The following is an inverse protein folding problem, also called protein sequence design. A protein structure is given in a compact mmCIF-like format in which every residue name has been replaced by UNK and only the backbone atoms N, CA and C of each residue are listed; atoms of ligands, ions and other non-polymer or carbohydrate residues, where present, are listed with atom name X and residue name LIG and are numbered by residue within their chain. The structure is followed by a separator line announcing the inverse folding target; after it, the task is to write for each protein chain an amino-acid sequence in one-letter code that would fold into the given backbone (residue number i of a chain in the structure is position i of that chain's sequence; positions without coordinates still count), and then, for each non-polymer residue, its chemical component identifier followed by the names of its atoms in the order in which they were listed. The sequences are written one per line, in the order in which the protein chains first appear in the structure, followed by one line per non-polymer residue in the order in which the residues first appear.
data_IF_347947171660
#
_entry.id   IF_347947171660
#
_cell.length_a   1.000
_cell.length_b   1.000
_cell.length_c   1.000
_cell.angle_alpha   90.00
_cell.angle_beta   90.00
_cell.angle_gamma   90.00
#
_symmetry.space_group_name_H-M   'P 1'
#
loop_
_entity.id
_entity.type
_entity.pdbx_description
1 polymer ?
#
# COMPACT_ATOMS: atom_id res chain seq x y z
N UNK A 1 26.14 20.70 9.98
CA UNK A 1 25.66 19.05 10.30
C UNK A 1 26.63 18.93 8.80
N UNK A 2 26.92 17.78 9.06
CA UNK A 2 27.67 16.81 7.77
C UNK A 2 26.69 16.59 7.07
N UNK A 3 26.44 16.27 5.74
CA UNK A 3 25.33 15.53 5.35
C UNK A 3 25.62 14.34 4.61
N UNK A 4 25.37 13.34 4.99
CA UNK A 4 25.98 11.93 4.69
C UNK A 4 24.97 11.86 3.36
N UNK A 5 25.10 11.68 2.33
CA UNK A 5 24.66 11.60 0.78
C UNK A 5 24.23 9.97 0.54
N UNK A 6 23.02 9.94 0.52
CA UNK A 6 22.35 8.26 0.18
C UNK A 6 23.28 7.54 -0.56
N UNK A 7 24.06 8.04 -1.35
CA UNK A 7 24.78 7.05 -2.09
C UNK A 7 25.96 6.18 -1.71
N UNK A 8 26.55 6.89 -0.13
CA UNK A 8 27.12 6.73 0.29
C UNK A 8 26.76 5.09 1.60
N UNK A 9 25.59 4.87 1.60
CA UNK A 9 24.98 4.04 2.46
C UNK A 9 25.48 2.78 1.69
N UNK A 10 25.32 1.34 2.41
CA UNK A 10 24.65 0.52 1.96
C UNK A 10 24.15 0.16 0.59
N UNK A 11 23.85 -0.38 -0.30
CA UNK A 11 22.77 -0.41 -1.45
C UNK A 11 21.10 -1.38 -0.54
N UNK A 12 21.56 -1.81 0.14
CA UNK A 12 19.67 -2.12 1.04
C UNK A 12 19.73 -0.91 1.85
N UNK A 13 20.39 -0.58 2.93
CA UNK A 13 19.62 0.88 3.40
C UNK A 13 19.63 2.24 2.41
N UNK A 14 20.17 2.28 1.05
CA UNK A 14 19.63 2.76 0.28
C UNK A 14 18.20 2.30 -0.08
N UNK A 15 17.93 1.10 -0.94
CA UNK A 15 16.52 1.05 -1.02
C UNK A 15 15.26 0.83 0.39
N UNK A 16 15.84 0.93 1.13
CA UNK A 16 14.88 1.05 2.41
C UNK A 16 14.63 2.22 2.47
N UNK A 17 15.33 3.35 2.65
CA UNK A 17 15.14 4.64 2.80
C UNK A 17 14.04 5.54 1.61
N UNK A 18 14.52 4.81 0.28
CA UNK A 18 13.63 4.98 -0.72
C UNK A 18 12.12 4.24 -1.05
N UNK A 19 12.19 3.28 -0.26
CA UNK A 19 10.79 2.37 0.02
C UNK A 19 10.17 2.98 0.90
N UNK A 20 10.87 3.49 2.03
CA UNK A 20 10.45 4.32 3.59
C UNK A 20 9.44 5.56 2.34
N UNK A 21 10.16 6.36 1.70
CA UNK A 21 9.97 7.67 1.01
C UNK A 21 8.38 7.69 0.40
N UNK A 22 8.50 6.46 -0.24
CA UNK A 22 7.53 5.99 -1.37
C UNK A 22 6.12 5.35 -0.16
N UNK A 23 6.33 5.07 0.89
CA UNK A 23 5.41 4.56 2.13
C UNK A 23 4.71 5.97 2.60
N UNK A 24 5.52 7.29 2.70
CA UNK A 24 5.20 8.08 3.38
C UNK A 24 4.51 9.70 2.28
N UNK A 25 5.12 9.40 1.53
CA UNK A 25 5.11 10.90 0.71
C UNK A 25 5.46 10.57 -0.97
N UNK A 26 4.28 10.58 -1.55
CA UNK A 26 4.09 10.60 -3.29
C UNK A 26 5.07 11.93 -3.69
N UNK A 27 5.28 13.11 -3.39
CA UNK A 27 5.88 14.20 -3.46
C UNK A 27 7.08 13.84 -3.35
N UNK A 28 7.69 13.64 -1.96
CA UNK A 28 9.09 13.16 -2.07
C UNK A 28 9.96 12.12 -2.86
N UNK A 29 9.01 11.01 -3.20
CA UNK A 29 9.40 10.63 -4.26
C UNK A 29 9.48 10.90 -5.23
N UNK A 30 8.77 11.47 -5.46
CA UNK A 30 8.79 12.20 -7.02
C UNK A 30 9.74 12.97 -7.57
N UNK A 31 10.17 14.14 -6.11
CA UNK A 31 11.10 14.71 -6.39
C UNK A 31 12.48 14.08 -6.03
N UNK A 32 12.73 13.04 -5.48
CA UNK A 32 13.68 12.35 -5.29
C UNK A 32 14.25 11.62 -6.83
N UNK A 33 13.12 11.27 -7.45
CA UNK A 33 13.52 10.41 -9.09
C UNK A 33 13.61 11.17 -9.35
N UNK A 34 13.35 12.81 -9.48
CA UNK A 34 13.92 13.91 -10.84
C UNK A 34 15.23 14.37 -10.37
N UNK A 35 15.62 14.49 -9.59
CA UNK A 35 17.32 14.81 -9.04
C UNK A 35 18.33 14.09 -9.88
N UNK A 36 18.57 13.13 -10.15
CA UNK A 36 19.77 12.57 -11.22
C UNK A 36 19.38 11.42 -11.21
N UNK A 37 20.20 10.21 -12.22
CA UNK A 37 20.01 9.25 -12.91
C UNK A 37 20.17 7.75 -12.14
N UNK A 38 21.17 8.01 -11.02
CA UNK A 38 21.16 7.24 -9.55
C UNK A 38 20.21 6.86 -8.98
N UNK A 39 19.04 8.16 -8.29
CA UNK A 39 17.99 8.56 -7.41
C UNK A 39 17.23 7.78 -8.08
N UNK A 40 17.06 8.17 -9.33
CA UNK A 40 15.96 7.68 -10.38
C UNK A 40 15.81 6.15 -10.54
N UNK A 41 17.25 5.63 -10.82
CA UNK A 41 17.10 4.39 -10.38
C UNK A 41 16.36 3.34 -9.29
N UNK A 42 16.94 3.98 -8.18
CA UNK A 42 16.51 3.85 -6.86
C UNK A 42 15.16 3.74 -6.88
N UNK A 43 14.39 4.92 -7.15
CA UNK A 43 13.22 4.96 -6.80
C UNK A 43 12.19 4.03 -8.15
N UNK A 44 13.60 3.32 -8.93
CA UNK A 44 12.35 2.71 -10.35
C UNK A 44 12.72 1.34 -9.59
N UNK A 45 13.19 1.09 -8.53
CA UNK A 45 13.19 -0.64 -8.25
C UNK A 45 11.73 -0.81 -7.36
N UNK A 46 11.46 -2.77 -7.85
CA UNK A 46 10.05 -3.19 -6.93
C UNK A 46 9.80 -2.57 -6.22
N UNK A 47 10.84 -2.60 -5.16
CA UNK A 47 10.61 -3.12 -3.77
C UNK A 47 9.91 -1.55 -3.05
N UNK A 48 10.00 -0.50 -4.17
CA UNK A 48 9.74 1.18 -4.31
C UNK A 48 8.22 0.69 -4.34
N UNK A 49 7.76 0.24 -5.56
CA UNK A 49 6.42 0.01 -6.14
C UNK A 49 5.63 -0.73 -4.80
N UNK A 50 6.27 -1.51 -4.46
CA UNK A 50 5.90 -2.96 -3.48
C UNK A 50 5.52 -2.04 -1.96
N UNK A 51 6.42 -1.15 -1.69
CA UNK A 51 5.83 -0.08 -0.35
C UNK A 51 5.42 1.00 -0.73
N UNK A 52 4.67 1.55 -2.11
CA UNK A 52 4.34 2.87 -2.42
C UNK A 52 2.84 2.61 -1.43
N UNK A 53 2.62 3.55 -0.57
CA UNK A 53 1.14 3.75 -0.45
C UNK A 53 0.28 4.43 -1.25
N UNK A 54 -0.76 4.31 -1.69
CA UNK A 54 -1.90 4.40 -2.53
C UNK A 54 -2.79 5.64 -2.53
N UNK A 55 -2.92 5.66 -1.32
CA UNK A 55 -3.82 6.58 -0.62
C UNK A 55 -2.92 8.25 -0.82
N UNK A 56 -1.43 7.70 -0.73
CA UNK A 56 -0.75 9.49 -0.15
C UNK A 56 -0.60 9.74 -2.32
N UNK A 57 -1.42 9.36 -3.11
CA UNK A 57 -1.33 9.07 -4.63
C UNK A 57 -2.49 10.39 -4.72
N UNK A 58 -2.52 11.53 -5.65
CA UNK A 58 -2.83 12.83 -5.57
C UNK A 58 -4.15 12.32 -6.95
N UNK A 59 -4.80 11.72 -6.54
CA UNK A 59 -6.32 10.92 -7.26
C UNK A 59 -7.23 12.17 -8.02
N UNK A 60 -6.46 13.19 -7.55
CA UNK A 60 -7.08 14.34 -8.62
C UNK A 60 -6.73 14.61 -9.90
N UNK A 61 -5.13 14.46 -10.09
CA UNK A 61 -4.34 14.07 -10.92
C UNK A 61 -4.65 13.20 -12.46
N UNK A 62 -6.02 12.03 -11.55
CA UNK A 62 -6.43 10.81 -13.04
C UNK A 62 -5.84 9.52 -12.55
N UNK A 63 -6.00 8.69 -12.86
CA UNK A 63 -5.69 7.45 -12.56
C UNK A 63 -4.50 7.01 -13.54
N UNK A 64 -3.27 7.11 -12.88
CA UNK A 64 -1.71 6.97 -13.79
C UNK A 64 -1.82 5.15 -13.94
N UNK A 65 -2.55 4.67 -14.96
CA UNK A 65 -2.38 3.42 -15.19
C UNK A 65 -0.97 2.80 -14.84
N UNK A 66 -0.20 3.80 -15.48
CA UNK A 66 1.21 2.74 -15.30
C UNK A 66 1.84 2.27 -13.98
N UNK A 67 1.42 3.36 -13.16
CA UNK A 67 2.07 3.41 -11.53
C UNK A 67 1.42 2.70 -11.32
N UNK A 68 -0.19 2.35 -11.09
CA UNK A 68 -1.02 1.66 -10.49
C UNK A 68 -0.90 -0.07 -10.74
N UNK A 69 -0.41 0.37 -12.52
CA UNK A 69 -0.21 -1.36 -13.43
C UNK A 69 1.61 -1.84 -12.54
N UNK A 70 2.59 -0.89 -12.31
CA UNK A 70 3.32 -1.57 -11.79
C UNK A 70 3.31 -2.00 -9.79
N UNK A 71 3.01 -1.24 -9.55
CA UNK A 71 2.37 -1.07 -7.86
C UNK A 71 1.58 -2.50 -7.61
N UNK A 72 0.73 -2.94 -8.65
CA UNK A 72 -0.01 -4.00 -8.96
C UNK A 72 0.56 -5.78 -8.70
N UNK A 73 2.29 -5.38 -9.99
CA UNK A 73 2.34 -6.15 -10.54
C UNK A 73 3.96 -6.60 -9.22
N UNK A 74 4.35 -5.57 -8.37
CA UNK A 74 5.01 -6.05 -7.93
C UNK A 74 4.18 -6.41 -6.21
N UNK A 75 2.83 -7.19 -6.16
CA UNK A 75 1.97 -7.55 -5.35
C UNK A 75 1.83 -6.31 -3.90
N UNK A 76 1.44 -5.00 -4.25
CA UNK A 76 1.56 -4.10 -3.73
C UNK A 76 0.11 -4.38 -2.79
N UNK A 77 0.53 -4.17 -1.39
CA UNK A 77 -1.15 -4.29 -0.47
C UNK A 77 -2.44 -3.34 -0.65
N UNK A 78 -1.77 -2.66 -0.61
CA UNK A 78 -2.71 -1.06 -1.00
C UNK A 78 -3.17 -0.83 -2.21
N UNK A 79 -2.77 -1.34 -3.41
CA UNK A 79 -3.04 -1.58 -4.53
C UNK A 79 -3.99 -2.62 -4.69
N UNK A 80 -3.59 -3.57 -4.11
CA UNK A 80 -4.48 -5.29 -4.10
C UNK A 80 -5.82 -4.53 -2.98
N UNK A 81 -5.34 -3.89 -2.16
CA UNK A 81 -7.12 -3.32 -1.35
C UNK A 81 -7.96 -2.47 -2.71
N UNK A 82 -7.44 -1.41 -3.44
CA UNK A 82 -8.12 -0.32 -3.81
C UNK A 82 -8.66 -1.10 -5.26
N UNK A 83 -8.13 -2.32 -5.67
CA UNK A 83 -8.85 -3.15 -6.89
C UNK A 83 -9.59 -4.22 -6.42
N UNK A 84 -9.03 -4.42 -5.14
CA UNK A 84 -10.65 -5.64 -4.31
C UNK A 84 -11.89 -5.09 -4.31
N UNK A 85 -11.53 -3.91 -3.75
CA UNK A 85 -12.98 -2.88 -2.95
C UNK A 85 -13.48 -2.74 -5.04
N UNK A 86 -12.81 -2.28 -6.11
CA UNK A 86 -13.30 -2.31 -7.20
C UNK A 86 -14.29 -3.45 -7.31
N UNK A 87 -13.32 -4.13 -7.36
CA UNK A 87 -14.32 -5.54 -7.96
C UNK A 87 -15.50 -5.80 -7.25
N UNK A 88 -15.30 -5.89 -5.90
CA UNK A 88 -16.53 -6.21 -5.01
C UNK A 88 -17.18 -5.39 -5.25
N UNK A 89 -17.24 -4.23 -4.74
CA UNK A 89 -17.93 -2.55 -4.75
C UNK A 89 -18.86 -2.30 -6.17
N UNK A 90 -17.73 -2.09 -7.08
CA UNK A 90 -18.05 -1.46 -8.24
C UNK A 90 -18.49 -2.35 -9.66
N UNK A 91 -17.82 -4.01 -9.68
CA UNK A 91 -17.98 -4.61 -10.59
C UNK A 91 -18.70 -6.35 -10.36
N UNK A 92 -19.04 -6.31 -9.24
CA UNK A 92 -20.13 -7.36 -8.64
C UNK A 92 -19.16 -8.43 -9.06
N UNK A 93 -18.02 -9.00 -8.76
CA UNK A 93 -16.94 -9.79 -8.90
C UNK A 93 -16.97 -9.99 -7.60
N UNK A 94 -17.59 -10.55 -6.63
CA UNK A 94 -17.30 -10.90 -5.14
C UNK A 94 -16.06 -11.84 -5.28
N UNK A 95 -15.90 -13.20 -5.62
CA UNK A 95 -15.31 -14.04 -5.29
C UNK A 95 -13.60 -13.46 -5.59
N UNK A 96 -13.83 -12.63 -6.74
CA UNK A 96 -12.51 -12.29 -7.17
C UNK A 96 -12.19 -10.71 -5.89
N UNK A 97 -13.21 -10.02 -5.71
CA UNK A 97 -12.74 -9.04 -5.13
C UNK A 97 -12.43 -9.30 -3.58
N UNK A 98 -12.89 -10.29 -3.11
CA UNK A 98 -12.56 -11.44 -1.77
C UNK A 98 -11.30 -11.57 -1.80
N UNK A 99 -10.46 -12.02 -2.97
CA UNK A 99 -9.69 -12.56 -3.07
C UNK A 99 -8.31 -12.24 -2.99
N UNK A 100 -8.81 -10.44 -3.48
CA UNK A 100 -7.52 -9.51 -3.57
C UNK A 100 -7.66 -8.74 -1.71
N UNK A 101 -8.89 -9.24 -1.54
CA UNK A 101 -8.72 -8.35 0.14
C UNK A 101 -8.05 -9.15 0.74
N UNK A 102 -8.63 -10.58 0.91
CA UNK A 102 -7.62 -11.25 1.73
C UNK A 102 -6.06 -11.47 1.54
N UNK A 103 -5.93 -11.38 0.28
CA UNK A 103 -3.96 -11.12 0.13
C UNK A 103 -3.78 -9.88 0.78
N UNK A 104 -4.47 -8.39 0.69
CA UNK A 104 -4.12 -7.67 1.19
C UNK A 104 -3.74 -7.51 2.55
N UNK A 105 -5.24 -8.15 3.43
CA UNK A 105 -5.17 -8.81 4.73
C UNK A 105 -3.99 -9.02 4.84
N UNK A 106 -3.37 -10.45 4.48
CA UNK A 106 -2.68 -11.49 4.77
C UNK A 106 -1.09 -10.42 4.47
N UNK A 107 -1.27 -9.80 3.85
CA UNK A 107 0.49 -8.93 3.69
C UNK A 107 0.25 -7.82 4.78
N UNK A 108 -0.71 -7.50 6.10
CA UNK A 108 -0.78 -6.81 6.82
C UNK A 108 -1.24 -5.85 6.60
N UNK A 109 -2.12 -4.63 5.48
CA UNK A 109 -2.54 -4.14 5.39
C UNK A 109 -4.34 -3.65 6.02
N UNK A 110 -4.00 -2.75 6.83
CA UNK A 110 -4.67 -2.58 7.81
C UNK A 110 -6.23 -2.60 7.54
N UNK A 111 -6.54 -1.84 6.32
CA UNK A 111 -7.94 -1.38 6.43
C UNK A 111 -8.45 -2.52 5.19
N UNK A 112 -7.53 -3.73 4.53
CA UNK A 112 -7.98 -4.49 4.42
C UNK A 112 -8.28 -5.90 5.29
N UNK A 113 -7.60 -5.64 6.32
CA UNK A 113 -7.64 -6.73 7.10
C UNK A 113 -9.25 -6.31 7.48
N UNK A 114 -9.38 -4.89 7.83
CA UNK A 114 -10.59 -4.52 8.40
C UNK A 114 -11.95 -4.74 7.28
N UNK A 115 -11.73 -4.51 6.37
CA UNK A 115 -12.82 -4.59 5.16
C UNK A 115 -12.57 -6.27 5.01
N UNK A 116 -11.62 -6.78 4.70
CA UNK A 116 -11.88 -8.76 4.51
C UNK A 116 -13.07 -9.27 5.29
N UNK A 117 -12.51 -8.93 6.83
CA UNK A 117 -13.63 -9.82 7.91
C UNK A 117 -14.84 -9.12 7.93
N UNK A 118 -14.89 -7.95 7.79
CA UNK A 118 -16.59 -7.50 7.96
C UNK A 118 -17.73 -7.31 6.53
N UNK A 119 -16.45 -7.87 5.65
CA UNK A 119 -17.56 -8.72 4.39
C UNK A 119 -17.51 -9.96 4.32
N UNK A 120 -16.53 -10.80 5.34
CA UNK A 120 -16.78 -12.41 5.72
C UNK A 120 -18.21 -12.42 6.55
N UNK A 121 -18.29 -11.31 7.30
CA UNK A 121 -19.49 -11.53 8.77
C UNK A 121 -20.83 -11.24 7.75
N UNK A 122 -20.72 -10.08 7.15
CA UNK A 122 -21.78 -10.14 6.49
C UNK A 122 -22.52 -10.63 5.68
N UNK A 123 -21.23 -11.20 5.21
CA UNK A 123 -22.08 -11.95 3.85
C UNK A 123 -21.77 -13.43 3.51
N UNK A 124 -20.96 -14.50 4.94
CA UNK A 124 -20.48 -15.65 4.80
C UNK A 124 -20.68 -16.15 5.84
N UNK A 125 -21.07 -14.90 6.96
CA UNK A 125 -21.64 -16.06 8.40
C UNK A 125 -20.34 -16.91 9.21
N UNK A 126 -19.04 -15.77 8.56
CA UNK A 126 -17.74 -16.57 9.33
C UNK A 126 -17.10 -16.00 10.09
N UNK A 127 -17.37 -16.24 11.28
CA UNK A 127 -16.42 -15.58 12.80
C UNK A 127 -14.99 -16.18 12.81
N UNK A 128 -14.36 -17.13 11.59
CA UNK A 128 -13.34 -17.43 12.29
C UNK A 128 -12.19 -16.34 11.80
N UNK A 129 -12.89 -15.60 10.95
CA UNK A 129 -11.60 -14.35 10.27
C UNK A 129 -11.45 -13.32 11.29
N UNK A 130 -12.74 -13.05 12.31
CA UNK A 130 -13.20 -12.27 13.36
C UNK A 130 -11.96 -12.00 14.53
N UNK A 131 -11.70 -13.93 14.78
CA UNK A 131 -10.78 -13.98 15.77
C UNK A 131 -9.87 -13.21 15.45
N UNK A 132 -9.36 -13.24 14.59
CA UNK A 132 -7.82 -12.55 14.57
C UNK A 132 -7.41 -10.98 14.92
N UNK A 133 -8.58 -10.31 15.19
CA UNK A 133 -8.50 -8.94 15.48
C UNK A 133 -7.74 -9.20 17.27
N UNK A 134 -7.21 -8.49 17.13
CA UNK A 134 -6.20 -8.30 19.02
C UNK A 134 -6.47 -6.71 18.75
N UNK A 135 -6.07 -6.62 20.54
CA UNK A 135 -6.64 -4.99 20.65
C UNK A 135 -5.17 -4.30 20.11
N UNK A 136 -4.15 -5.02 19.58
CA UNK A 136 -3.27 -3.49 18.69
C UNK A 136 -3.71 -3.38 17.44
N UNK A 137 -4.33 -4.81 16.53
CA UNK A 137 -5.34 -4.23 14.77
C UNK A 137 -6.14 -3.35 15.60
N UNK A 138 -7.01 -3.53 16.17
CA UNK A 138 -8.12 -2.27 16.55
C UNK A 138 -7.16 -1.06 16.63
N UNK A 139 -6.32 -0.57 17.95
CA UNK A 139 -5.35 -0.09 18.19
C UNK A 139 -4.77 1.51 16.73
N UNK A 140 -4.26 -0.04 15.68
CA UNK A 140 -3.89 0.67 14.58
C UNK A 140 -4.51 1.05 13.45
N UNK A 141 -5.91 0.43 13.03
CA UNK A 141 -7.25 0.61 12.63
C UNK A 141 -7.70 1.67 12.95
N UNK A 142 -7.63 2.84 14.13
CA UNK A 142 -7.88 3.26 14.81
C UNK A 142 -7.22 4.81 14.96
N UNK A 143 -5.53 4.57 14.63
CA UNK A 143 -4.76 5.38 14.04
C UNK A 143 -5.13 5.58 12.62
N UNK A 144 -5.31 4.75 11.85
CA UNK A 144 -5.76 5.27 10.54
C UNK A 144 -6.91 5.85 10.10
N UNK A 145 -7.84 5.96 10.50
CA UNK A 145 -9.31 6.61 11.05
C UNK A 145 -8.74 8.00 11.23
N UNK A 146 -7.79 8.25 12.30
CA UNK A 146 -7.63 9.51 12.69
C UNK A 146 -6.78 10.59 12.55
N UNK A 147 -6.16 10.02 11.28
CA UNK A 147 -5.06 10.58 10.23
C UNK A 147 -5.67 11.64 9.13
N UNK A 148 -6.75 10.79 8.62
CA UNK A 148 -7.29 11.38 7.71
C UNK A 148 -8.91 11.87 7.98
N UNK A 149 -9.20 12.88 9.24
CA UNK A 149 -9.82 13.99 9.58
C UNK A 149 -9.45 15.40 9.82
#
# INVERSE_FOLDING_TARGET
MTQFPILDLPPVLQALVVQHVAKNSFADLYRLRSTCKSMRALADKGGVYASFHLFNYPWSLGRRHTLLRRCYEEGNPSTLYVKGVEYFCGLDRLDEGLRLLKRAANAGYERAFYTYAMTRKIFCEDEEYFSRFTRESVARMGMVARNEI
#
